data_IF_324576675339
#
_entry.id   IF_324576675339
#
_cell.length_a   1.000
_cell.length_b   1.000
_cell.length_c   1.000
_cell.angle_alpha   90.00
_cell.angle_beta   90.00
_cell.angle_gamma   90.00
#
_symmetry.space_group_name_H-M   'P 1'
#
loop_
_entity.id
_entity.type
_entity.pdbx_description
1 polymer ?
#
# COMPACT_ATOMS: atom_id res chain seq x y z
N UNK A 1 -8.25 -114.10 -8.94
CA UNK A 1 -8.23 -114.37 -10.17
C UNK A 1 -8.68 -113.36 -10.99
N UNK A 2 -7.58 -112.65 -11.52
CA UNK A 2 -7.01 -112.28 -12.80
C UNK A 2 -8.33 -112.12 -13.97
N UNK A 3 -7.88 -110.56 -14.16
CA UNK A 3 -7.40 -110.34 -15.51
C UNK A 3 -8.32 -110.83 -16.67
N UNK A 4 -8.68 -109.95 -17.54
CA UNK A 4 -7.99 -109.22 -18.66
C UNK A 4 -8.84 -109.22 -20.07
N UNK A 5 -9.16 -107.89 -20.42
CA UNK A 5 -8.33 -107.05 -21.30
C UNK A 5 -9.36 -106.48 -22.08
N UNK A 6 -9.00 -105.14 -22.09
CA UNK A 6 -8.54 -103.89 -23.38
C UNK A 6 -8.54 -104.85 -24.49
N UNK A 7 -7.90 -103.57 -25.15
CA UNK A 7 -7.31 -102.32 -25.90
C UNK A 7 -8.35 -101.48 -26.56
N UNK A 8 -8.09 -100.19 -26.83
CA UNK A 8 -7.22 -99.64 -27.70
C UNK A 8 -7.66 -97.58 -27.52
N UNK A 9 -6.32 -97.40 -26.99
CA UNK A 9 -4.79 -96.63 -27.17
C UNK A 9 -5.71 -95.34 -28.35
N UNK A 10 -5.24 -93.94 -28.55
CA UNK A 10 -4.15 -93.62 -27.96
C UNK A 10 -4.76 -91.76 -27.82
N UNK A 11 -4.46 -90.96 -27.33
CA UNK A 11 -3.10 -90.78 -26.74
C UNK A 11 -3.59 -89.12 -26.09
N UNK A 12 -2.56 -88.87 -24.97
CA UNK A 12 -2.54 -87.73 -24.15
C UNK A 12 -1.47 -86.22 -25.09
N UNK A 13 -2.61 -86.09 -24.62
CA UNK A 13 -2.03 -84.11 -24.82
C UNK A 13 -2.36 -83.44 -24.02
N UNK A 14 -1.55 -83.23 -22.98
CA UNK A 14 -1.54 -82.45 -21.71
C UNK A 14 -1.96 -80.77 -21.57
N UNK A 15 -2.59 -80.20 -21.00
CA UNK A 15 -2.01 -79.02 -20.16
C UNK A 15 -2.79 -78.93 -19.06
N UNK A 16 -2.37 -78.33 -17.76
CA UNK A 16 -2.99 -78.11 -16.89
C UNK A 16 -4.21 -76.58 -16.94
N UNK A 17 -5.64 -76.84 -16.30
CA UNK A 17 -6.41 -76.30 -16.32
C UNK A 17 -6.00 -75.09 -15.13
N UNK A 18 -6.20 -74.09 -15.42
CA UNK A 18 -6.14 -72.42 -14.57
C UNK A 18 -6.57 -72.35 -13.82
N UNK A 19 -6.23 -72.04 -12.66
CA UNK A 19 -6.85 -71.65 -11.55
C UNK A 19 -7.96 -70.40 -11.60
N UNK A 20 -8.87 -70.67 -10.54
CA UNK A 20 -10.11 -70.00 -10.98
C UNK A 20 -9.98 -68.21 -10.96
N UNK A 21 -10.52 -68.04 -11.89
CA UNK A 21 -10.53 -66.46 -12.23
C UNK A 21 -11.21 -65.38 -11.32
N UNK A 22 -10.61 -64.51 -10.74
CA UNK A 22 -11.41 -63.53 -9.39
C UNK A 22 -12.52 -63.47 -9.96
N UNK A 23 -13.35 -62.65 -9.59
CA UNK A 23 -14.73 -62.29 -9.93
C UNK A 23 -14.42 -60.65 -10.57
N UNK A 24 -14.72 -60.21 -11.24
CA UNK A 24 -14.79 -58.71 -12.25
C UNK A 24 -14.24 -57.82 -10.85
N UNK A 25 -13.43 -56.46 -10.80
CA UNK A 25 -13.75 -55.64 -9.86
C UNK A 25 -15.15 -54.70 -10.43
N UNK A 26 -15.78 -54.44 -8.81
CA UNK A 26 -16.73 -54.03 -9.02
C UNK A 26 -16.87 -52.34 -9.46
N UNK A 27 -17.18 -51.85 -9.85
CA UNK A 27 -17.17 -50.95 -10.77
C UNK A 27 -17.01 -49.47 -9.27
N UNK A 28 -16.15 -48.97 -8.65
CA UNK A 28 -15.73 -48.41 -8.02
C UNK A 28 -17.07 -47.30 -8.29
N UNK A 29 -18.12 -47.12 -7.11
CA UNK A 29 -18.76 -45.98 -7.26
C UNK A 29 -18.16 -44.93 -6.92
N UNK A 30 -17.87 -44.05 -8.23
CA UNK A 30 -17.54 -42.64 -7.94
C UNK A 30 -18.81 -42.05 -7.47
N UNK A 31 -18.46 -41.93 -5.81
CA UNK A 31 -18.97 -40.73 -5.23
C UNK A 31 -18.59 -39.55 -5.78
N UNK A 32 -19.68 -39.25 -6.40
CA UNK A 32 -19.93 -37.72 -6.95
C UNK A 32 -19.60 -37.13 -5.68
N UNK A 33 -17.94 -36.48 -5.76
CA UNK A 33 -17.21 -35.57 -4.84
C UNK A 33 -18.55 -34.68 -5.45
N UNK A 34 -19.06 -34.09 -4.16
CA UNK A 34 -19.80 -32.44 -4.33
C UNK A 34 -18.92 -31.83 -4.69
N UNK A 35 -19.71 -31.22 -6.02
CA UNK A 35 -19.13 -29.98 -6.50
C UNK A 35 -19.96 -28.86 -5.57
N UNK A 36 -19.20 -28.65 -4.78
CA UNK A 36 -19.46 -27.48 -3.49
C UNK A 36 -19.73 -26.59 -4.99
N UNK A 37 -21.66 -26.00 -4.60
CA UNK A 37 -22.05 -25.08 -5.73
C UNK A 37 -20.74 -24.16 -5.36
N UNK A 38 -20.22 -23.22 -6.60
CA UNK A 38 -19.59 -21.79 -6.19
C UNK A 38 -20.62 -21.21 -5.54
N UNK A 39 -20.07 -20.39 -4.45
CA UNK A 39 -20.85 -19.55 -3.40
C UNK A 39 -21.31 -18.61 -4.44
N UNK A 40 -22.69 -18.49 -5.42
CA UNK A 40 -22.99 -17.22 -6.11
C UNK A 40 -23.98 -16.10 -4.70
N UNK A 41 -22.66 -15.54 -4.32
CA UNK A 41 -23.08 -14.28 -3.79
C UNK A 41 -24.97 -13.79 -4.26
N UNK A 42 -25.65 -14.05 -3.70
CA UNK A 42 -27.01 -13.63 -4.20
C UNK A 42 -26.95 -11.88 -4.56
N UNK A 43 -27.79 -11.35 -5.56
CA UNK A 43 -28.15 -10.90 -6.32
C UNK A 43 -28.62 -9.62 -5.84
N UNK A 44 -28.44 -8.41 -5.47
CA UNK A 44 -29.40 -7.20 -5.15
C UNK A 44 -29.94 -6.44 -6.07
N UNK A 45 -29.09 -5.81 -6.93
CA UNK A 45 -29.69 -5.40 -8.14
C UNK A 45 -29.85 -3.86 -8.02
N UNK A 46 -29.18 -3.34 -6.66
CA UNK A 46 -29.17 -1.91 -6.47
C UNK A 46 -27.86 -1.52 -5.81
N UNK A 47 -27.07 -2.52 -5.61
CA UNK A 47 -25.81 -2.12 -5.28
C UNK A 47 -24.97 -1.04 -5.66
N UNK A 48 -23.70 -0.11 -5.68
CA UNK A 48 -23.05 0.02 -6.54
C UNK A 48 -21.79 -0.27 -6.62
N UNK A 49 -21.58 -1.68 -5.27
CA UNK A 49 -20.29 -2.66 -5.69
C UNK A 49 -20.50 -3.45 -6.66
N UNK A 50 -22.18 -3.83 -6.78
CA UNK A 50 -22.51 -5.22 -7.62
C UNK A 50 -22.69 -5.07 -9.33
N UNK A 51 -22.26 -6.05 -10.05
CA UNK A 51 -21.93 -6.12 -11.46
C UNK A 51 -22.90 -7.03 -12.05
N UNK A 52 -24.06 -7.01 -12.91
CA UNK A 52 -24.67 -7.53 -12.94
C UNK A 52 -24.28 -8.64 -13.98
N UNK A 53 -23.15 -8.14 -14.65
CA UNK A 53 -22.68 -9.35 -15.76
C UNK A 53 -21.80 -10.26 -15.37
N UNK A 54 -21.07 -10.16 -14.07
CA UNK A 54 -20.23 -10.80 -12.96
C UNK A 54 -21.07 -12.00 -12.29
N UNK A 55 -22.53 -11.44 -11.79
CA UNK A 55 -23.26 -12.41 -11.42
C UNK A 55 -23.94 -13.16 -12.55
N UNK A 56 -24.44 -12.91 -13.27
CA UNK A 56 -24.85 -13.75 -14.46
C UNK A 56 -23.89 -14.73 -15.10
N UNK A 57 -22.94 -14.65 -14.91
CA UNK A 57 -22.21 -15.41 -15.39
C UNK A 57 -21.05 -16.09 -14.50
N UNK A 58 -21.69 -15.48 -12.75
CA UNK A 58 -21.38 -16.70 -11.44
C UNK A 58 -22.65 -17.37 -12.06
N UNK A 59 -23.65 -17.36 -12.27
CA UNK A 59 -24.87 -17.92 -12.55
C UNK A 59 -24.67 -19.23 -12.95
N UNK A 60 -24.49 -18.88 -14.48
CA UNK A 60 -24.52 -19.26 -15.22
C UNK A 60 -23.04 -20.40 -15.01
N UNK A 61 -21.79 -20.02 -14.61
CA UNK A 61 -20.90 -21.12 -14.20
C UNK A 61 -21.53 -22.05 -13.26
N UNK A 62 -22.33 -21.59 -12.16
CA UNK A 62 -22.75 -22.87 -11.32
C UNK A 62 -23.93 -23.40 -11.25
N UNK A 63 -24.47 -23.12 -12.37
CA UNK A 63 -25.67 -23.69 -13.25
C UNK A 63 -24.91 -25.24 -13.86
N UNK A 64 -23.82 -24.68 -14.57
CA UNK A 64 -23.43 -25.53 -15.62
C UNK A 64 -24.08 -26.00 -16.73
N UNK A 65 -24.51 -27.46 -17.46
CA UNK A 65 -24.94 -27.85 -18.48
C UNK A 65 -26.39 -28.26 -17.77
N UNK A 66 -27.09 -27.54 -17.28
CA UNK A 66 -28.44 -27.14 -16.52
C UNK A 66 -29.11 -26.95 -17.48
N UNK A 67 -30.68 -27.89 -18.04
CA UNK A 67 -31.26 -27.11 -18.86
C UNK A 67 -31.37 -25.93 -18.89
N UNK A 68 -32.43 -24.74 -19.39
CA UNK A 68 -33.27 -23.99 -19.39
C UNK A 68 -34.34 -23.42 -18.64
N UNK A 69 -34.94 -24.56 -18.44
CA UNK A 69 -36.13 -24.54 -17.53
C UNK A 69 -35.53 -25.08 -16.13
N UNK A 70 -35.13 -25.42 -15.69
CA UNK A 70 -34.27 -25.71 -14.81
C UNK A 70 -33.75 -24.12 -14.14
N UNK A 71 -32.86 -23.55 -14.65
CA UNK A 71 -32.64 -22.48 -14.72
C UNK A 71 -33.61 -21.33 -14.18
N UNK A 72 -34.56 -21.32 -15.13
CA UNK A 72 -35.72 -20.28 -14.57
C UNK A 72 -36.20 -20.46 -13.19
N UNK A 73 -35.96 -21.86 -13.15
CA UNK A 73 -36.68 -22.35 -11.73
C UNK A 73 -36.18 -21.91 -10.78
N UNK A 74 -34.37 -21.57 -11.08
CA UNK A 74 -33.59 -21.71 -9.78
C UNK A 74 -32.55 -20.46 -9.66
N UNK A 75 -33.04 -19.87 -10.71
CA UNK A 75 -32.85 -18.34 -10.95
C UNK A 75 -33.15 -17.06 -9.31
N UNK A 76 -34.13 -17.09 -9.10
CA UNK A 76 -35.29 -16.81 -8.15
C UNK A 76 -34.10 -16.66 -6.91
N UNK A 77 -33.75 -17.69 -6.70
CA UNK A 77 -32.79 -18.76 -5.48
C UNK A 77 -31.84 -18.04 -5.34
N UNK A 78 -31.01 -17.03 -6.32
CA UNK A 78 -29.51 -16.74 -6.65
C UNK A 78 -29.97 -14.82 -6.65
N UNK A 79 -31.14 -14.58 -6.23
CA UNK A 79 -31.32 -12.66 -6.43
C UNK A 79 -31.85 -13.14 -4.88
N UNK A 80 -31.34 -11.52 -4.07
CA UNK A 80 -31.77 -11.53 -2.73
C UNK A 80 -33.19 -11.17 -2.31
N UNK A 81 -33.57 -12.17 -1.18
CA UNK A 81 -34.90 -12.00 -0.98
C UNK A 81 -35.17 -10.57 -0.47
N UNK A 82 -36.74 -9.96 -0.96
CA UNK A 82 -36.61 -8.87 -1.17
C UNK A 82 -35.42 -7.28 -1.52
N UNK A 83 -35.02 -8.12 -2.60
CA UNK A 83 -34.04 -6.80 -3.27
C UNK A 83 -34.70 -6.62 -4.11
N UNK A 84 -34.33 -5.35 -5.31
CA UNK A 84 -34.53 -4.50 -6.17
C UNK A 84 -34.78 -5.56 -7.49
N UNK A 85 -33.89 -6.69 -7.64
CA UNK A 85 -33.77 -7.60 -8.56
C UNK A 85 -34.81 -8.79 -8.22
N UNK A 86 -34.99 -8.95 -6.99
CA UNK A 86 -36.13 -10.07 -6.81
C UNK A 86 -37.04 -9.21 -6.91
N UNK A 87 -37.79 -8.20 -6.57
CA UNK A 87 -38.61 -7.70 -6.78
C UNK A 87 -39.01 -7.55 -8.37
N UNK A 88 -37.87 -6.93 -8.87
CA UNK A 88 -38.12 -7.29 -10.86
C UNK A 88 -38.01 -8.10 -11.11
N UNK A 89 -37.58 -9.32 -10.45
CA UNK A 89 -38.34 -10.60 -11.43
C UNK A 89 -39.45 -11.04 -11.18
N UNK A 90 -39.80 -10.91 -9.73
CA UNK A 90 -41.13 -11.01 -9.39
C UNK A 90 -42.30 -10.40 -10.25
N UNK A 91 -42.46 -9.52 -10.99
CA UNK A 91 -42.64 -8.37 -11.48
C UNK A 91 -42.85 -8.65 -13.29
N UNK A 92 -41.89 -9.60 -13.43
CA UNK A 92 -41.98 -10.17 -15.01
C UNK A 92 -43.28 -11.49 -15.23
N UNK A 93 -43.72 -11.22 -16.37
CA UNK A 93 -44.75 -11.92 -17.14
C UNK A 93 -44.46 -13.48 -16.73
N UNK A 94 -45.20 -14.25 -16.38
CA UNK A 94 -45.20 -15.92 -16.35
C UNK A 94 -44.52 -16.20 -17.75
N UNK A 95 -44.64 -15.95 -19.01
CA UNK A 95 -44.13 -16.57 -19.84
C UNK A 95 -42.56 -15.90 -20.39
N UNK A 96 -42.53 -14.82 -19.55
CA UNK A 96 -41.49 -14.54 -19.28
C UNK A 96 -40.37 -15.13 -18.35
N UNK A 97 -40.77 -15.32 -17.80
CA UNK A 97 -39.94 -15.74 -16.26
C UNK A 97 -40.03 -18.16 -16.79
N UNK A 98 -40.57 -18.60 -17.48
CA UNK A 98 -40.25 -19.61 -17.87
C UNK A 98 -39.68 -19.75 -18.91
N UNK A 99 -39.34 -18.84 -20.23
CA UNK A 99 -37.93 -18.78 -20.76
C UNK A 99 -36.69 -17.85 -20.73
N UNK A 100 -35.81 -18.69 -20.55
CA UNK A 100 -34.65 -17.98 -20.26
C UNK A 100 -34.26 -16.90 -20.95
N UNK A 101 -34.06 -17.20 -22.25
CA UNK A 101 -33.73 -16.36 -23.42
C UNK A 101 -34.40 -14.77 -23.13
N UNK A 102 -35.77 -14.70 -22.77
CA UNK A 102 -36.30 -13.75 -22.49
C UNK A 102 -36.02 -12.88 -21.05
N UNK A 103 -35.37 -13.87 -19.71
CA UNK A 103 -35.22 -13.58 -18.60
C UNK A 103 -33.97 -13.12 -19.47
N UNK A 104 -33.19 -13.34 -19.82
CA UNK A 104 -31.41 -13.27 -20.04
C UNK A 104 -31.58 -11.85 -20.46
N UNK A 105 -32.78 -11.13 -21.53
CA UNK A 105 -33.05 -10.29 -22.34
C UNK A 105 -33.44 -8.93 -21.47
N UNK A 106 -34.41 -9.58 -20.63
CA UNK A 106 -34.72 -8.21 -19.50
C UNK A 106 -33.95 -8.01 -18.71
N UNK A 107 -33.24 -9.10 -18.18
CA UNK A 107 -32.07 -8.62 -17.31
C UNK A 107 -30.83 -7.59 -18.21
N UNK A 108 -30.85 -7.84 -19.09
CA UNK A 108 -29.61 -7.26 -20.00
C UNK A 108 -30.30 -5.81 -19.55
N UNK A 109 -31.61 -5.35 -19.86
CA UNK A 109 -32.58 -4.55 -20.01
C UNK A 109 -32.34 -3.90 -18.96
N UNK A 110 -32.56 -4.14 -17.65
CA UNK A 110 -32.68 -3.27 -16.69
C UNK A 110 -31.42 -3.36 -15.97
N UNK A 111 -30.19 -4.02 -16.22
CA UNK A 111 -29.18 -4.18 -15.62
C UNK A 111 -27.80 -4.13 -17.02
N UNK A 112 -27.39 -3.27 -18.03
CA UNK A 112 -26.96 -3.36 -19.08
C UNK A 112 -25.63 -3.44 -18.79
N UNK A 113 -24.60 -4.00 -19.72
CA UNK A 113 -23.21 -3.47 -19.12
C UNK A 113 -22.59 -2.17 -19.01
N UNK A 114 -21.66 -1.80 -18.13
CA UNK A 114 -21.13 -0.91 -17.71
C UNK A 114 -20.22 -0.79 -18.83
N UNK A 115 -19.95 0.58 -19.39
CA UNK A 115 -19.33 0.87 -20.36
C UNK A 115 -17.65 0.69 -20.04
N UNK A 116 -17.33 -0.25 -19.95
CA UNK A 116 -15.55 -0.10 -19.47
C UNK A 116 -15.10 1.39 -19.33
N UNK A 117 -14.91 2.75 -18.88
CA UNK A 117 -14.12 3.74 -19.20
C UNK A 117 -12.83 2.96 -20.10
N UNK A 118 -12.58 3.15 -21.59
CA UNK A 118 -11.10 2.29 -22.11
C UNK A 118 -10.50 4.12 -22.07
N UNK A 119 -9.06 4.08 -21.73
CA UNK A 119 -8.61 4.84 -21.38
C UNK A 119 -8.04 5.52 -23.00
N UNK A 120 -8.28 6.96 -23.48
CA UNK A 120 -8.13 7.78 -24.86
C UNK A 120 -6.68 7.18 -25.11
N UNK A 121 -6.73 7.78 -26.30
CA UNK A 121 -5.22 7.75 -26.98
C UNK A 121 -4.74 8.92 -25.81
N UNK A 122 -4.96 9.91 -25.76
CA UNK A 122 -4.31 11.12 -24.90
C UNK A 122 -3.93 10.46 -23.64
N UNK A 123 -4.98 10.07 -22.93
CA UNK A 123 -4.16 9.45 -21.78
C UNK A 123 -3.24 8.42 -21.85
N UNK A 124 -3.42 7.28 -22.66
CA UNK A 124 -1.84 6.56 -23.14
C UNK A 124 -0.80 7.69 -23.29
N UNK A 125 -0.86 8.50 -24.12
CA UNK A 125 0.60 9.25 -24.32
C UNK A 125 0.55 9.69 -23.10
N UNK A 126 0.06 10.45 -22.75
CA UNK A 126 0.51 10.97 -20.97
C UNK A 126 1.17 9.96 -20.20
N UNK A 127 0.10 8.58 -20.06
CA UNK A 127 1.20 7.27 -19.61
C UNK A 127 2.47 7.09 -19.78
N UNK A 128 2.48 6.80 -21.23
CA UNK A 128 4.11 6.58 -22.03
C UNK A 128 4.92 7.61 -21.62
N UNK A 129 4.37 8.93 -21.40
CA UNK A 129 5.60 10.10 -21.57
C UNK A 129 5.94 10.43 -20.05
N UNK A 130 4.91 10.06 -19.40
CA UNK A 130 4.97 10.31 -17.38
C UNK A 130 6.15 9.03 -16.59
N UNK A 131 5.87 7.71 -17.64
CA UNK A 131 6.56 6.56 -17.54
C UNK A 131 8.37 6.67 -17.35
N UNK A 132 8.67 7.22 -16.32
CA UNK A 132 10.37 7.31 -16.22
C UNK A 132 11.04 6.59 -15.51
N UNK A 133 12.09 5.88 -16.41
CA UNK A 133 12.92 5.06 -15.51
C UNK A 133 13.91 6.21 -14.26
N UNK A 134 13.75 6.53 -12.95
CA UNK A 134 14.75 6.93 -12.50
C UNK A 134 15.86 6.24 -12.50
N UNK A 135 17.28 7.16 -12.42
CA UNK A 135 18.49 7.17 -12.09
C UNK A 135 18.58 6.41 -10.68
N UNK A 136 18.01 6.79 -9.71
CA UNK A 136 18.17 5.95 -8.17
C UNK A 136 17.80 4.56 -8.45
N UNK A 137 16.80 4.03 -9.08
CA UNK A 137 16.00 2.96 -9.29
C UNK A 137 17.25 1.70 -9.96
N UNK A 138 18.05 2.99 -11.10
CA UNK A 138 19.19 2.12 -11.31
C UNK A 138 20.09 0.62 -10.82
N UNK A 139 19.77 -0.45 -11.52
CA UNK A 139 20.36 -1.86 -10.86
C UNK A 139 19.96 -2.30 -9.62
N UNK A 140 19.12 -1.82 -9.02
CA UNK A 140 17.93 -2.60 -8.26
C UNK A 140 16.84 -3.43 -8.94
N UNK A 141 16.28 -4.57 -8.18
CA UNK A 141 15.59 -5.32 -8.54
C UNK A 141 14.35 -5.06 -8.32
N UNK A 142 13.28 -5.25 -8.76
CA UNK A 142 11.56 -4.99 -8.42
C UNK A 142 10.92 -6.63 -8.74
N UNK A 143 9.95 -6.63 -7.83
CA UNK A 143 9.58 -7.71 -7.83
C UNK A 143 7.79 -7.46 -8.99
N UNK A 144 7.90 -8.39 -9.67
CA UNK A 144 6.99 -8.04 -10.81
C UNK A 144 6.40 -9.25 -10.81
N UNK A 145 5.05 -9.54 -10.68
CA UNK A 145 4.22 -10.84 -10.91
C UNK A 145 4.83 -11.88 -10.04
N UNK A 146 5.24 -11.38 -8.85
CA UNK A 146 5.96 -12.38 -8.23
C UNK A 146 7.48 -12.98 -8.68
N UNK A 147 8.16 -12.20 -9.44
CA UNK A 147 9.40 -12.41 -9.59
C UNK A 147 10.45 -11.27 -9.71
N UNK A 148 11.76 -11.08 -9.18
CA UNK A 148 12.77 -10.56 -8.70
C UNK A 148 13.34 -10.17 -10.69
N UNK A 149 12.99 -8.77 -10.88
CA UNK A 149 13.65 -8.36 -12.06
C UNK A 149 14.20 -7.40 -12.15
N UNK A 150 14.66 -6.67 -12.58
CA UNK A 150 15.86 -5.40 -12.52
C UNK A 150 15.02 -4.80 -12.69
N UNK A 151 15.24 -3.69 -12.39
CA UNK A 151 14.03 -2.29 -13.00
C UNK A 151 13.99 -1.86 -14.36
N UNK A 152 15.13 -1.73 -15.24
CA UNK A 152 15.75 -1.76 -16.13
C UNK A 152 14.42 -2.53 -17.42
N UNK A 153 14.52 -3.78 -16.97
CA UNK A 153 13.87 -4.75 -17.61
C UNK A 153 12.68 -4.74 -17.08
N UNK A 154 11.99 -4.50 -16.16
CA UNK A 154 10.66 -4.33 -15.73
C UNK A 154 9.83 -3.27 -16.21
N UNK A 155 11.32 -2.10 -16.15
CA UNK A 155 10.38 -0.37 -16.91
C UNK A 155 9.99 -0.91 -18.58
N UNK A 156 11.16 -1.56 -18.86
CA UNK A 156 10.57 -2.25 -20.71
C UNK A 156 9.39 -2.76 -20.95
N UNK A 157 9.27 -3.51 -20.02
CA UNK A 157 7.98 -4.74 -20.27
C UNK A 157 6.68 -3.93 -19.96
N UNK A 158 7.01 -3.39 -18.72
CA UNK A 158 5.81 -1.97 -18.19
C UNK A 158 5.54 -1.13 -19.64
N UNK A 159 6.39 -0.37 -20.16
CA UNK A 159 6.70 0.37 -21.39
C UNK A 159 5.79 -0.40 -22.64
N UNK A 160 6.49 -1.49 -22.86
CA UNK A 160 5.93 -2.55 -23.37
C UNK A 160 4.26 -2.41 -23.86
N UNK A 161 3.64 -2.77 -21.97
CA UNK A 161 2.43 -3.17 -22.40
C UNK A 161 1.71 -1.96 -22.49
N UNK A 162 1.87 -0.88 -22.23
CA UNK A 162 1.58 0.48 -22.34
C UNK A 162 1.16 0.79 -24.35
N UNK A 163 2.38 1.05 -24.66
CA UNK A 163 2.82 1.36 -25.99
C UNK A 163 1.57 -0.03 -26.96
N UNK A 164 1.59 -1.13 -26.39
CA UNK A 164 1.08 -2.48 -26.96
C UNK A 164 -0.55 -1.91 -26.77
N UNK A 165 -1.27 -1.28 -25.91
CA UNK A 165 -2.44 -0.73 -25.35
C UNK A 165 -2.90 0.36 -26.46
N UNK A 166 -1.92 1.04 -26.61
CA UNK A 166 -1.67 2.66 -27.12
C UNK A 166 -1.74 2.27 -29.07
N UNK A 167 -1.77 1.03 -28.79
CA UNK A 167 -1.39 0.36 -30.51
C UNK A 167 0.08 0.92 -31.42
N UNK A 168 0.89 1.24 -30.74
CA UNK A 168 2.14 2.55 -31.07
C UNK A 168 3.17 1.32 -31.41
N UNK A 169 2.73 -0.13 -31.22
CA UNK A 169 4.31 -0.61 -31.22
C UNK A 169 4.77 -1.20 -32.53
N UNK A 170 4.09 -0.81 -33.69
CA UNK A 170 4.95 -1.25 -35.12
C UNK A 170 5.47 0.33 -35.50
N UNK A 171 4.96 1.60 -34.83
CA UNK A 171 6.05 2.72 -35.21
C UNK A 171 6.72 3.05 -33.81
N UNK A 172 7.45 4.17 -34.43
CA UNK A 172 8.17 5.09 -33.56
C UNK A 172 7.95 6.31 -32.88
N UNK A 173 6.50 6.24 -32.77
CA UNK A 173 5.78 7.80 -32.25
C UNK A 173 6.17 7.72 -30.98
N UNK A 174 6.75 8.73 -30.14
CA UNK A 174 7.43 9.03 -28.86
C UNK A 174 8.41 8.69 -28.50
N UNK A 175 9.17 7.47 -29.16
CA UNK A 175 10.37 6.98 -28.53
C UNK A 175 11.42 7.93 -28.71
N UNK A 176 11.65 8.80 -29.69
CA UNK A 176 12.26 10.04 -29.20
C UNK A 176 12.68 10.52 -28.15
N UNK A 177 10.98 11.00 -27.51
CA UNK A 177 10.43 11.74 -26.19
C UNK A 177 10.93 11.11 -25.19
N UNK A 178 10.61 9.36 -25.23
CA UNK A 178 10.83 8.64 -23.74
C UNK A 178 12.34 8.51 -23.83
N UNK A 179 13.29 8.42 -24.88
CA UNK A 179 14.63 8.47 -24.93
C UNK A 179 15.53 9.16 -24.33
N UNK A 180 14.53 10.79 -24.42
CA UNK A 180 15.42 11.93 -24.20
C UNK A 180 15.34 11.61 -22.30
N UNK A 181 13.92 11.02 -21.68
CA UNK A 181 13.74 10.83 -20.40
C UNK A 181 14.82 9.86 -19.91
N UNK A 182 15.07 8.61 -20.25
CA UNK A 182 16.12 7.85 -19.93
C UNK A 182 17.64 8.09 -19.22
N UNK A 183 17.43 7.57 -18.07
CA UNK A 183 19.25 7.88 -17.21
C UNK A 183 19.87 7.58 -18.63
N UNK A 184 20.93 8.54 -18.28
CA UNK A 184 22.31 8.39 -19.12
C UNK A 184 23.12 7.23 -19.30
N UNK A 185 23.19 6.32 -18.41
CA UNK A 185 23.34 4.94 -18.76
C UNK A 185 23.02 3.80 -19.55
N UNK A 186 21.60 3.94 -19.86
CA UNK A 186 20.55 3.38 -20.58
C UNK A 186 20.68 3.95 -22.53
N UNK A 187 20.96 5.59 -21.94
CA UNK A 187 21.00 6.41 -22.96
C UNK A 187 21.90 6.36 -24.20
N UNK A 188 22.95 6.05 -23.53
CA UNK A 188 24.40 5.79 -24.08
C UNK A 188 24.20 3.90 -24.99
N UNK A 189 23.82 3.46 -24.35
CA UNK A 189 23.84 1.70 -24.37
C UNK A 189 22.77 1.76 -25.65
N UNK A 190 21.62 2.53 -25.86
CA UNK A 190 20.43 2.35 -26.85
C UNK A 190 21.54 3.71 -27.88
N UNK A 191 22.48 2.93 -28.70
CA UNK A 191 22.82 3.96 -29.69
C UNK A 191 21.96 3.28 -30.99
N UNK A 192 22.25 4.78 -31.85
CA UNK A 192 21.31 5.03 -32.82
C UNK A 192 19.41 5.19 -32.76
N UNK A 193 18.71 5.79 -33.49
CA UNK A 193 17.15 5.71 -33.75
C UNK A 193 16.36 4.59 -34.01
N UNK A 194 16.00 3.87 -32.79
CA UNK A 194 15.13 3.11 -33.06
C UNK A 194 13.46 2.96 -34.06
N UNK A 195 13.84 2.02 -35.06
CA UNK A 195 12.82 2.13 -36.07
C UNK A 195 11.53 1.56 -35.21
N UNK A 196 10.96 1.14 -34.42
CA UNK A 196 9.48 0.86 -33.59
C UNK A 196 9.95 0.31 -32.44
N UNK A 197 9.17 0.53 -31.67
CA UNK A 197 9.19 -0.18 -30.20
C UNK A 197 9.96 -1.11 -29.67
N UNK A 198 9.60 -2.45 -30.36
CA UNK A 198 9.93 -3.78 -30.30
C UNK A 198 11.50 -3.66 -30.30
N UNK A 199 12.01 -3.08 -31.47
CA UNK A 199 13.58 -3.09 -31.65
C UNK A 199 13.81 -1.86 -29.93
N UNK A 200 13.50 -1.08 -29.99
CA UNK A 200 13.54 0.35 -28.67
C UNK A 200 14.12 -0.74 -27.19
N UNK A 201 12.91 -1.81 -27.47
CA UNK A 201 12.63 -2.34 -25.67
C UNK A 201 13.61 -3.53 -25.47
N UNK A 202 13.87 -4.28 -26.75
CA UNK A 202 14.67 -5.33 -26.99
C UNK A 202 15.86 -4.58 -26.32
N UNK A 203 16.54 -3.69 -27.13
CA UNK A 203 18.01 -2.89 -26.39
C UNK A 203 18.22 -2.42 -25.52
N UNK A 204 17.23 -1.90 -24.56
CA UNK A 204 16.88 -1.51 -23.09
C UNK A 204 17.05 -2.81 -22.34
N UNK A 205 16.20 -4.06 -22.44
CA UNK A 205 16.45 -5.14 -21.96
C UNK A 205 17.98 -5.60 -22.21
N UNK A 206 18.31 -5.59 -23.10
CA UNK A 206 19.80 -6.51 -23.54
C UNK A 206 20.84 -5.55 -22.99
N UNK A 207 20.61 -4.14 -21.93
CA UNK A 207 21.79 -3.70 -21.25
C UNK A 207 22.36 -4.43 -20.47
N UNK A 208 23.62 -4.44 -20.56
CA UNK A 208 24.62 -5.47 -19.37
C UNK A 208 24.06 -4.77 -18.23
N UNK A 209 23.97 -5.54 -17.41
CA UNK A 209 23.67 -6.00 -15.75
C UNK A 209 24.63 -5.30 -14.89
N UNK A 210 25.96 -6.17 -15.36
CA UNK A 210 26.94 -5.75 -14.27
C UNK A 210 27.69 -4.44 -14.99
N UNK A 211 27.15 -3.58 -15.58
CA UNK A 211 28.07 -2.60 -16.17
C UNK A 211 26.85 -1.22 -15.44
N UNK A 212 25.39 -1.65 -15.61
CA UNK A 212 24.62 -0.96 -14.77
C UNK A 212 24.93 -0.84 -13.51
N UNK A 213 25.40 -1.82 -13.01
CA UNK A 213 25.44 -1.63 -11.25
C UNK A 213 26.86 -1.39 -11.04
N UNK A 214 27.73 -1.50 -11.83
CA UNK A 214 28.97 -0.45 -11.58
C UNK A 214 28.87 0.55 -11.73
N UNK A 215 28.27 1.11 -12.87
CA UNK A 215 28.45 2.50 -13.35
C UNK A 215 27.02 3.10 -11.86
N UNK A 216 25.83 2.31 -11.65
CA UNK A 216 25.23 3.15 -10.48
C UNK A 216 26.07 3.35 -8.92
N UNK A 217 26.68 2.32 -9.01
CA UNK A 217 27.56 2.63 -7.95
C UNK A 217 28.73 3.43 -7.77
N UNK A 218 29.25 4.25 -8.97
CA UNK A 218 29.75 5.00 -9.13
C UNK A 218 29.69 6.23 -9.49
N UNK A 219 28.12 6.48 -9.96
CA UNK A 219 27.16 7.94 -9.23
C UNK A 219 27.09 7.81 -8.81
N UNK A 220 26.48 6.67 -7.08
CA UNK A 220 26.28 7.10 -5.91
C UNK A 220 27.27 7.87 -5.47
N UNK A 221 28.63 7.36 -5.70
CA UNK A 221 29.72 7.77 -5.04
C UNK A 221 30.10 9.03 -5.23
N UNK A 222 30.41 8.94 -6.84
CA UNK A 222 30.31 10.92 -6.74
C UNK A 222 29.22 11.65 -6.39
N UNK A 223 27.90 11.55 -6.50
CA UNK A 223 27.13 12.24 -5.97
C UNK A 223 27.34 12.23 -4.45
N UNK A 224 27.98 11.20 -3.57
CA UNK A 224 28.57 11.72 -2.23
C UNK A 224 29.60 12.69 -2.27
N UNK A 225 30.90 12.23 -3.35
CA UNK A 225 32.05 13.50 -3.35
C UNK A 225 30.84 14.59 -3.66
N UNK A 226 30.86 14.56 -4.18
CA UNK A 226 29.82 16.45 -4.69
C UNK A 226 29.45 16.87 -3.19
N UNK A 227 28.05 16.05 -2.91
CA UNK A 227 27.55 16.58 -1.86
C UNK A 227 28.68 17.34 -0.33
N UNK A 228 29.69 16.10 -0.37
CA UNK A 228 31.07 16.55 0.89
C UNK A 228 31.67 17.95 0.11
N UNK A 229 32.08 17.88 -1.15
CA UNK A 229 32.43 19.12 -2.00
C UNK A 229 31.90 20.46 -1.38
N UNK A 230 30.29 20.10 -1.65
CA UNK A 230 29.54 21.12 -1.41
C UNK A 230 29.16 21.85 -0.30
N UNK A 231 29.44 20.89 0.93
CA UNK A 231 28.83 21.51 2.25
C UNK A 231 30.34 22.13 2.28
N UNK A 232 31.68 21.27 2.33
CA UNK A 232 32.80 21.63 2.35
C UNK A 232 32.94 23.66 2.31
N UNK A 233 32.27 23.57 0.34
CA UNK A 233 32.23 25.22 -0.18
C UNK A 233 31.25 26.05 1.15
N UNK A 234 29.94 25.38 1.12
CA UNK A 234 29.22 26.28 1.97
C UNK A 234 30.18 26.69 3.47
N UNK A 235 30.30 25.44 4.27
CA UNK A 235 31.32 26.09 5.21
C UNK A 235 32.09 26.94 5.35
N UNK A 236 33.13 27.07 3.92
CA UNK A 236 33.65 28.54 4.00
C UNK A 236 33.67 29.70 3.36
N UNK A 237 32.23 29.11 2.68
CA UNK A 237 31.56 30.90 2.58
C UNK A 237 30.94 31.46 3.64
N UNK A 238 30.76 30.69 5.04
CA UNK A 238 29.79 30.90 6.00
C UNK A 238 31.24 31.57 6.72
N UNK A 239 32.25 30.97 6.58
CA UNK A 239 33.52 31.58 7.42
C UNK A 239 34.33 32.63 6.89
N UNK A 240 33.51 32.94 5.36
CA UNK A 240 34.34 34.10 4.94
C UNK A 240 33.53 35.45 4.59
N UNK A 241 32.04 34.88 5.20
CA UNK A 241 30.97 36.02 5.08
C UNK A 241 31.31 37.60 5.62
N UNK A 242 31.37 38.72 4.94
CA UNK A 242 31.74 40.13 5.03
C UNK A 242 30.74 40.45 5.95
N UNK A 243 29.64 40.00 6.46
CA UNK A 243 28.41 40.40 7.48
C UNK A 243 29.58 40.11 9.11
N UNK A 244 30.22 38.70 9.28
CA UNK A 244 30.82 37.98 10.48
C UNK A 244 31.04 39.21 11.50
N UNK A 245 32.27 40.13 11.23
CA UNK A 245 32.33 41.14 12.38
C UNK A 245 31.11 41.95 12.43
N UNK A 246 30.05 42.12 11.80
CA UNK A 246 28.68 43.35 12.34
C UNK A 246 28.17 42.18 12.68
N UNK A 247 28.35 40.97 12.82
CA UNK A 247 27.24 40.27 13.74
C UNK A 247 28.15 39.58 15.04
N UNK A 248 29.18 39.66 14.95
CA UNK A 248 29.85 39.56 16.26
C UNK A 248 29.62 40.64 17.16
N UNK A 249 30.05 42.02 16.41
CA UNK A 249 29.57 43.50 17.23
C UNK A 249 28.01 43.35 17.80
N UNK A 250 27.28 43.06 17.04
CA UNK A 250 26.14 43.06 17.04
C UNK A 250 25.27 41.59 18.03
N UNK A 251 26.31 40.68 18.05
CA UNK A 251 25.78 39.66 19.02
C UNK A 251 26.38 40.45 20.88
N UNK A 252 27.13 40.99 20.69
CA UNK A 252 27.82 41.70 21.70
C UNK A 252 27.08 42.71 22.55
N UNK A 253 26.39 43.41 21.75
CA UNK A 253 25.66 44.90 22.02
C UNK A 253 24.55 44.79 22.65
N UNK A 254 24.60 44.36 23.72
CA UNK A 254 23.27 44.55 24.89
C UNK A 254 22.58 45.72 24.96
N UNK A 255 21.76 45.88 24.82
CA UNK A 255 20.42 47.09 24.87
C UNK A 255 19.94 47.06 26.09
N UNK A 256 20.84 47.28 26.82
CA UNK A 256 20.10 47.35 28.36
C UNK A 256 19.18 47.87 28.65
N UNK A 257 17.79 47.36 28.89
CA UNK A 257 16.41 47.79 29.39
C UNK A 257 16.78 47.97 31.16
N UNK A 258 16.84 49.10 31.60
CA UNK A 258 16.83 49.88 32.93
C UNK A 258 16.06 48.74 33.70
N UNK A 259 17.14 48.17 34.88
CA UNK A 259 16.16 47.59 36.35
C UNK A 259 16.94 48.58 37.11
N UNK A 260 15.57 48.76 38.29
CA UNK A 260 16.15 49.31 39.62
C UNK A 260 16.68 48.23 40.08
N UNK A 261 18.12 49.44 41.25
CA UNK A 261 18.52 48.60 41.76
C UNK A 261 17.78 47.63 43.04
N UNK A 262 18.18 46.58 42.99
CA UNK A 262 18.66 46.02 44.48
C UNK A 262 20.19 45.45 44.95
N UNK A 263 20.80 45.67 45.89
CA UNK A 263 22.24 44.60 46.16
C UNK A 263 21.63 43.66 47.11
N UNK A 264 23.10 42.30 46.49
CA UNK A 264 23.28 41.69 47.58
C UNK A 264 24.83 41.09 47.58
N UNK A 265 25.81 40.96 47.38
CA UNK A 265 27.21 40.29 47.61
C UNK A 265 27.35 38.51 47.18
N UNK A 266 28.49 38.51 46.83
CA UNK A 266 29.82 38.58 47.47
C UNK A 266 30.36 36.99 46.93
N UNK A 267 31.39 36.98 46.54
CA UNK A 267 32.39 35.47 46.61
C UNK A 267 31.69 34.46 45.21
N UNK A 268 33.12 34.33 44.68
CA UNK A 268 34.26 34.62 44.47
C UNK A 268 34.59 33.33 43.71
N UNK A 269 35.32 33.20 43.11
CA UNK A 269 36.62 31.87 42.05
C UNK A 269 36.32 30.58 41.99
N UNK A 270 36.54 30.27 40.69
CA UNK A 270 37.51 30.14 39.97
C UNK A 270 37.90 29.32 39.20
N UNK A 271 38.77 28.94 38.03
CA UNK A 271 38.41 28.25 36.61
C UNK A 271 39.01 26.63 36.55
N UNK A 272 39.34 26.19 35.02
CA UNK A 272 39.93 24.73 34.80
C UNK A 272 39.34 23.66 34.91
N UNK A 273 38.25 23.31 33.81
CA UNK A 273 38.83 21.91 33.28
C UNK A 273 38.23 22.06 31.76
N UNK A 274 39.23 21.88 30.96
CA UNK A 274 39.07 21.40 29.58
C UNK A 274 38.28 20.24 29.23
N UNK A 275 37.65 19.84 28.72
CA UNK A 275 37.66 19.54 26.98
C UNK A 275 36.42 18.46 26.78
N UNK A 276 36.12 19.37 25.48
CA UNK A 276 35.75 17.85 24.32
C UNK A 276 34.13 17.82 23.87
N UNK A 277 34.03 18.18 22.69
CA UNK A 277 32.25 17.46 21.96
C UNK A 277 31.25 18.26 22.02
N UNK A 278 31.50 19.18 20.60
CA UNK A 278 30.53 19.76 20.18
C UNK A 278 29.68 18.98 19.54
N UNK A 279 28.26 18.93 20.68
CA UNK A 279 26.85 18.82 19.51
C UNK A 279 25.83 19.76 19.14
N UNK A 280 25.87 20.11 17.81
CA UNK A 280 25.12 20.81 17.08
C UNK A 280 24.05 21.37 17.32
N UNK A 281 23.74 21.89 18.25
CA UNK A 281 22.39 22.90 18.35
C UNK A 281 20.93 22.63 17.67
N UNK A 282 20.51 21.94 18.33
CA UNK A 282 18.88 22.08 17.77
C UNK A 282 18.05 22.71 18.83
N UNK A 283 18.03 23.68 19.00
CA UNK A 283 17.55 24.73 19.89
C UNK A 283 15.85 24.53 19.74
N UNK A 284 15.45 24.11 20.79
CA UNK A 284 13.97 24.36 21.88
C UNK A 284 14.89 24.91 23.21
N UNK A 285 13.59 26.22 23.11
CA UNK A 285 13.23 27.13 23.75
C UNK A 285 12.64 26.35 25.16
N UNK A 286 13.30 26.38 26.03
CA UNK A 286 12.61 26.14 27.53
C UNK A 286 11.55 26.70 27.92
N UNK A 287 10.90 26.78 28.46
CA UNK A 287 9.49 27.20 29.05
C UNK A 287 9.20 26.42 30.25
N UNK A 288 10.01 25.74 31.20
CA UNK A 288 9.03 25.19 32.43
C UNK A 288 8.46 26.34 33.28
N UNK A 289 7.56 26.00 34.53
CA UNK A 289 5.88 25.63 34.47
C UNK A 289 4.84 26.48 35.67
N UNK A 290 3.85 26.84 35.37
CA UNK A 290 2.98 27.70 36.22
C UNK A 290 2.06 26.54 36.50
N UNK A 291 1.81 26.27 37.20
CA UNK A 291 0.29 25.87 37.94
C UNK A 291 -0.63 26.04 38.39
N UNK A 292 -1.84 26.04 38.00
CA UNK A 292 -3.39 26.14 38.73
C UNK A 292 -4.38 26.79 37.80
N UNK A 293 -5.06 25.85 37.99
CA UNK A 293 -6.88 25.81 37.96
C UNK A 293 -7.61 27.32 37.43
N UNK A 294 -8.75 26.68 36.82
CA UNK A 294 -9.76 27.03 36.47
C UNK A 294 -10.58 28.11 35.85
N UNK A 295 -11.45 27.26 34.81
CA UNK A 295 -12.67 28.12 34.73
C UNK A 295 -13.12 29.37 33.96
N UNK A 296 -13.82 29.23 33.02
CA UNK A 296 -14.78 29.87 32.52
C UNK A 296 -14.51 31.41 31.51
N UNK A 297 -14.57 31.32 30.39
CA UNK A 297 -15.43 32.57 29.39
C UNK A 297 -14.48 33.76 28.62
N UNK A 298 -14.76 33.72 27.67
CA UNK A 298 -14.69 34.56 26.52
C UNK A 298 -13.55 35.36 25.83
N UNK A 299 -13.62 35.16 24.41
CA UNK A 299 -13.24 35.80 23.27
C UNK A 299 -11.54 36.77 24.07
N UNK A 300 -10.89 37.14 22.82
CA UNK A 300 -9.84 37.93 22.10
C UNK A 300 -9.04 37.43 21.57
N UNK A 301 -8.92 37.61 20.31
CA UNK A 301 -8.43 37.78 19.13
C UNK A 301 -7.11 37.77 19.25
N UNK A 302 -6.20 36.49 18.92
CA UNK A 302 -4.37 37.12 18.97
C UNK A 302 -4.23 35.62 18.07
N UNK A 303 -4.22 35.69 16.75
CA UNK A 303 -3.69 35.10 15.83
C UNK A 303 -2.01 35.39 15.69
N UNK A 304 -1.51 34.67 16.72
CA UNK A 304 0.34 34.75 17.01
C UNK A 304 -0.08 33.34 15.27
N UNK A 305 0.73 34.05 14.49
CA UNK A 305 1.31 33.16 13.20
C UNK A 305 1.81 31.60 13.37
N UNK A 306 1.68 30.62 13.61
CA UNK A 306 2.08 29.60 14.21
C UNK A 306 2.89 29.11 12.57
N UNK A 307 3.92 29.52 12.71
CA UNK A 307 5.04 29.16 11.58
C UNK A 307 4.60 27.92 11.00
N UNK A 308 4.46 27.85 9.76
CA UNK A 308 3.84 26.61 9.25
C UNK A 308 5.24 25.65 9.05
N UNK A 309 5.24 24.41 9.93
CA UNK A 309 6.35 23.04 10.04
C UNK A 309 6.57 23.37 7.99
N UNK A 310 8.10 23.14 8.07
CA UNK A 310 8.23 22.78 6.35
C UNK A 310 7.31 21.13 6.19
N UNK A 311 6.79 21.22 5.07
CA UNK A 311 6.80 19.79 4.74
C UNK A 311 7.29 18.61 5.04
N UNK A 312 6.75 17.45 5.71
CA UNK A 312 7.65 16.21 5.81
C UNK A 312 8.46 15.97 4.87
N UNK A 313 9.83 15.76 5.09
CA UNK A 313 10.40 15.14 3.53
C UNK A 313 10.46 13.40 3.64
N UNK A 314 10.67 13.12 2.60
CA UNK A 314 11.14 11.48 1.51
C UNK A 314 11.79 10.63 2.87
N UNK A 315 12.44 11.74 3.38
CA UNK A 315 13.99 11.27 4.63
C UNK A 315 13.11 10.82 5.89
N UNK A 316 12.42 11.82 6.60
CA UNK A 316 11.46 12.05 7.50
C UNK A 316 10.54 10.93 7.78
N UNK A 317 9.95 10.76 6.42
CA UNK A 317 9.01 9.39 6.50
C UNK A 317 9.61 8.19 6.51
N UNK A 318 10.67 7.63 5.81
CA UNK A 318 11.71 6.67 6.00
C UNK A 318 11.86 6.54 7.53
N UNK A 319 12.70 7.25 7.96
CA UNK A 319 13.48 7.59 9.56
C UNK A 319 12.01 7.51 10.47
N UNK A 320 10.61 7.87 10.01
CA UNK A 320 9.38 7.63 11.06
C UNK A 320 8.75 6.13 10.89
N UNK A 321 8.97 5.68 9.76
CA UNK A 321 8.77 4.10 9.38
C UNK A 321 9.75 3.30 10.12
N UNK A 322 11.14 3.66 10.22
CA UNK A 322 11.99 2.51 11.20
C UNK A 322 11.54 2.93 12.19
N UNK A 323 11.61 3.38 13.00
CA UNK A 323 11.05 4.19 14.18
C UNK A 323 9.46 3.16 15.20
N UNK A 324 8.38 3.39 14.40
CA UNK A 324 7.28 2.70 13.97
C UNK A 324 7.56 1.26 14.53
N UNK A 325 8.60 0.71 12.89
CA UNK A 325 8.92 -0.71 13.34
C UNK A 325 9.82 -1.00 14.24
N UNK A 326 10.07 -0.45 15.17
CA UNK A 326 11.04 -0.30 16.51
C UNK A 326 10.12 -0.71 18.07
N UNK A 327 9.11 -0.44 17.59
CA UNK A 327 7.90 -0.23 18.42
C UNK A 327 6.65 -1.46 18.49
N UNK A 328 7.69 -2.33 19.43
CA UNK A 328 6.63 -3.89 18.99
C UNK A 328 5.20 -3.51 19.65
N UNK A 329 4.37 -3.69 18.72
CA UNK A 329 2.93 -3.94 19.23
C UNK A 329 2.29 -5.03 19.54
N UNK A 330 1.88 -5.20 20.69
CA UNK A 330 1.53 -6.53 21.47
C UNK A 330 -0.12 -6.68 21.08
N UNK A 331 -0.53 -8.09 21.21
CA UNK A 331 -1.78 -8.81 21.02
C UNK A 331 -2.71 -8.54 22.44
N UNK A 332 -3.71 -8.27 22.08
CA UNK A 332 -4.72 -8.02 23.29
C UNK A 332 -4.48 -9.62 24.46
N UNK A 333 -3.62 -9.54 25.10
CA UNK A 333 -3.41 -10.88 26.40
C UNK A 333 -2.89 -9.89 27.19
N UNK A 334 -2.97 -10.94 28.44
CA UNK A 334 -2.34 -10.60 29.60
C UNK A 334 -0.92 -10.58 29.59
N UNK A 335 -0.49 -11.66 28.80
CA UNK A 335 0.87 -10.97 28.37
C UNK A 335 1.28 -9.55 27.64
N UNK A 336 0.21 -9.56 26.73
CA UNK A 336 0.68 -8.36 25.85
C UNK A 336 0.38 -7.10 26.67
N UNK A 337 -0.68 -6.78 28.00
CA UNK A 337 -0.58 -5.84 28.14
C UNK A 337 0.70 -5.52 29.50
N UNK A 338 1.25 -6.98 30.11
CA UNK A 338 2.28 -6.56 30.85
C UNK A 338 3.30 -6.14 29.91
N UNK A 339 3.99 -7.02 29.03
CA UNK A 339 4.60 -6.34 28.25
C UNK A 339 4.51 -4.68 27.57
N UNK A 340 3.42 -4.41 26.97
CA UNK A 340 3.51 -2.73 26.91
C UNK A 340 3.29 -1.66 28.11
N UNK A 341 3.36 -2.00 29.50
CA UNK A 341 3.51 -1.50 30.53
C UNK A 341 4.73 -1.62 30.85
N UNK A 342 5.70 -2.33 30.77
CA UNK A 342 7.30 -2.61 30.48
C UNK A 342 7.62 -1.61 29.54
N UNK A 343 6.94 -1.46 28.22
CA UNK A 343 7.24 -0.52 27.32
C UNK A 343 7.17 1.12 28.05
N UNK A 344 5.91 1.10 28.44
CA UNK A 344 5.59 2.67 29.36
C UNK A 344 7.20 2.74 30.21
N UNK A 345 7.33 1.86 30.61
CA UNK A 345 8.23 2.68 31.91
C UNK A 345 9.81 2.25 31.40
N UNK A 346 10.07 1.64 29.86
CA UNK A 346 11.61 1.49 29.71
C UNK A 346 11.28 3.10 29.12
N UNK A 347 9.88 3.44 28.07
CA UNK A 347 9.84 4.72 27.61
C UNK A 347 9.95 5.68 28.46
N UNK A 348 9.53 5.74 29.94
CA UNK A 348 9.95 7.36 30.80
C UNK A 348 11.19 6.87 31.09
N UNK A 349 11.62 6.04 31.70
CA UNK A 349 13.42 6.00 31.88
C UNK A 349 14.31 6.13 31.09
N UNK A 350 14.10 6.03 29.51
CA UNK A 350 14.72 6.73 28.58
C UNK A 350 14.91 7.93 27.91
N UNK A 351 13.53 8.45 28.39
CA UNK A 351 13.03 10.06 27.78
C UNK A 351 12.82 10.81 29.23
N UNK A 352 12.21 9.91 30.21
CA UNK A 352 11.91 11.01 30.94
C UNK A 352 10.58 10.91 31.02
N UNK A 353 9.80 11.10 32.16
CA UNK A 353 8.39 11.23 32.94
C UNK A 353 8.18 12.61 31.93
N UNK A 354 8.32 13.84 31.83
CA UNK A 354 7.67 14.96 31.32
C UNK A 354 7.71 14.75 30.04
N UNK A 355 8.31 14.15 29.00
CA UNK A 355 8.85 14.28 27.75
C UNK A 355 7.94 14.43 26.87
N UNK A 356 7.81 15.27 25.99
CA UNK A 356 6.53 15.35 25.14
C UNK A 356 7.09 14.51 24.34
N UNK A 357 5.84 13.53 23.15
CA UNK A 357 5.83 12.82 22.35
C UNK A 357 6.13 13.46 20.86
N UNK A 358 7.45 13.22 20.75
CA UNK A 358 7.22 13.99 19.24
C UNK A 358 7.83 12.36 18.14
N UNK A 359 8.16 13.01 16.80
CA UNK A 359 9.22 12.08 15.75
C UNK A 359 10.26 11.46 16.48
N UNK A 360 10.94 11.98 17.44
CA UNK A 360 12.32 11.48 17.86
C UNK A 360 11.90 10.51 18.63
N UNK A 361 10.31 10.62 19.75
CA UNK A 361 10.10 10.00 20.81
C UNK A 361 8.69 9.08 21.08
N UNK A 362 9.21 8.12 20.22
CA UNK A 362 7.60 7.07 19.74
C UNK A 362 7.43 6.29 21.44
N UNK A 363 5.97 6.72 21.49
CA UNK A 363 5.30 6.10 22.38
C UNK A 363 4.55 4.62 21.83
N UNK A 364 4.67 4.08 23.40
CA UNK A 364 4.25 2.46 22.60
C UNK A 364 2.66 2.52 22.76
N UNK A 365 1.97 1.96 21.56
CA UNK A 365 0.97 1.42 21.03
C UNK A 365 0.18 0.76 22.44
N UNK A 366 -1.32 0.91 22.71
CA UNK A 366 -1.68 -0.43 23.59
C UNK A 366 -2.08 -1.21 22.92
N UNK A 367 -1.96 -2.62 23.79
CA UNK A 367 -2.35 -3.92 22.87
C UNK A 367 -4.00 -4.14 22.73
N UNK A 368 -4.21 -4.32 21.26
CA UNK A 368 -5.60 -4.55 21.15
C UNK A 368 -6.21 -3.66 20.23
N UNK A 369 -5.62 -2.91 20.22
CA UNK A 369 -5.62 -1.41 18.98
C UNK A 369 -4.80 -2.07 17.81
N UNK A 370 -4.85 -0.97 16.86
CA UNK A 370 -4.34 -1.30 15.27
C UNK A 370 -3.07 -0.34 15.56
N UNK A 371 -2.36 -0.31 14.32
CA UNK A 371 -1.11 0.04 13.84
C UNK A 371 -0.96 1.64 14.17
N UNK A 372 -0.25 2.19 14.23
CA UNK A 372 -0.13 3.40 13.81
C UNK A 372 -0.01 4.14 12.34
N UNK A 373 -1.22 4.96 11.98
CA UNK A 373 -1.58 5.35 10.73
C UNK A 373 -1.66 4.28 9.83
N UNK A 374 -3.12 3.26 9.96
CA UNK A 374 -3.52 2.73 9.97
C UNK A 374 -5.65 3.19 9.42
N UNK A 375 -5.52 4.17 9.39
CA UNK A 375 -7.26 4.67 9.57
C UNK A 375 -7.43 4.73 10.88
N UNK A 376 -6.86 4.71 12.03
CA UNK A 376 -7.44 4.58 13.64
C UNK A 376 -7.87 6.02 13.88
N UNK A 377 -9.01 5.79 14.72
CA UNK A 377 -9.93 7.06 15.54
C UNK A 377 -8.34 7.07 16.92
N UNK A 378 -7.57 7.79 16.64
CA UNK A 378 -6.72 8.79 17.65
C UNK A 378 -7.15 8.33 19.21
N UNK A 379 -8.58 8.45 19.53
CA UNK A 379 -9.45 8.43 20.85
C UNK A 379 -9.69 7.01 21.03
N UNK A 380 -9.82 6.13 20.36
CA UNK A 380 -9.74 4.57 20.82
C UNK A 380 -8.74 3.31 20.32
N UNK A 381 -7.86 3.89 18.75
CA UNK A 381 -6.86 3.19 18.32
C UNK A 381 -7.67 1.74 17.16
N UNK A 382 -9.19 2.08 17.35
CA UNK A 382 -9.93 1.11 16.15
C UNK A 382 -10.41 2.02 15.11
N UNK A 383 -10.46 1.34 13.90
CA UNK A 383 -10.98 2.05 12.78
C UNK A 383 -12.61 1.94 12.96
N UNK A 384 -13.22 2.79 11.80
CA UNK A 384 -14.54 3.28 10.83
C UNK A 384 -15.00 4.30 11.93
N UNK A 385 -13.87 5.25 12.65
CA UNK A 385 -14.56 6.13 12.98
C UNK A 385 -13.44 7.47 13.10
N UNK A 386 -13.61 9.03 13.46
CA UNK A 386 -13.00 9.91 14.03
C UNK A 386 -12.43 10.15 15.46
N UNK A 387 -11.58 10.54 15.95
CA UNK A 387 -11.46 10.88 17.40
C UNK A 387 -13.02 11.54 18.04
N UNK A 388 -13.27 12.87 17.31
CA UNK A 388 -14.66 13.69 18.36
C UNK A 388 -15.75 12.92 17.78
N UNK A 389 -15.65 11.50 16.71
CA UNK A 389 -16.90 10.76 16.90
C UNK A 389 -16.63 9.53 17.36
N UNK A 390 -16.07 9.52 18.46
CA UNK A 390 -15.17 8.06 19.28
C UNK A 390 -16.46 7.95 20.10
N UNK A 391 -17.16 6.89 19.97
CA UNK A 391 -18.18 6.65 20.75
C UNK A 391 -17.82 5.97 22.46
N UNK A 392 -16.37 5.63 22.35
CA UNK A 392 -15.97 5.55 23.85
C UNK A 392 -15.72 6.87 24.92
N UNK A 393 -16.56 6.14 26.24
CA UNK A 393 -16.43 7.71 27.25
C UNK A 393 -14.91 8.01 27.70
N UNK A 394 -14.80 8.78 27.75
CA UNK A 394 -13.40 9.45 28.72
C UNK A 394 -12.39 8.74 29.21
N UNK A 395 -12.53 8.29 30.14
CA UNK A 395 -11.92 6.98 30.73
C UNK A 395 -11.36 5.81 29.66
N UNK A 396 -11.82 5.22 28.87
CA UNK A 396 -11.93 4.32 28.18
C UNK A 396 -10.83 4.42 26.88
N UNK A 397 -10.27 5.45 26.56
CA UNK A 397 -10.16 6.90 25.90
C UNK A 397 -8.19 6.31 25.31
N UNK A 398 -7.53 6.19 24.88
CA UNK A 398 -6.01 6.29 24.82
C UNK A 398 -5.26 7.25 25.86
N UNK A 399 -4.49 7.28 25.91
CA UNK A 399 -3.99 7.95 26.81
C UNK A 399 -3.31 9.27 26.00
N UNK A 400 -3.10 10.51 26.48
CA UNK A 400 -3.16 10.99 25.34
C UNK A 400 -1.74 11.43 24.72
N UNK A 401 -0.32 10.56 25.15
CA UNK A 401 0.75 10.54 24.77
C UNK A 401 0.86 9.44 23.68
N UNK A 402 -0.19 8.67 23.74
CA UNK A 402 -0.58 7.28 22.41
C UNK A 402 -1.22 8.45 21.14
N UNK A 403 -1.89 9.40 21.97
CA UNK A 403 -2.51 9.84 21.03
C UNK A 403 -2.64 11.18 20.05
N UNK A 404 -1.47 11.70 20.80
CA UNK A 404 -0.52 12.30 19.98
C UNK A 404 0.46 11.43 19.24
N UNK A 405 0.69 10.35 19.28
CA UNK A 405 2.23 9.68 18.53
C UNK A 405 1.06 9.32 17.70
N UNK A 406 -0.02 8.61 17.81
CA UNK A 406 -0.75 8.50 16.52
C UNK A 406 -1.23 9.50 15.72
N UNK A 407 -1.52 11.19 15.95
CA UNK A 407 -1.32 11.81 15.22
C UNK A 407 -0.33 12.77 14.63
N UNK A 408 0.82 12.12 15.19
CA UNK A 408 2.15 12.47 14.81
C UNK A 408 2.33 12.07 13.23
N UNK A 409 2.24 10.42 13.86
CA UNK A 409 2.28 9.25 12.66
C UNK A 409 1.50 10.16 11.05
N UNK A 410 0.22 9.69 11.53
CA UNK A 410 -0.47 10.66 10.78
C UNK A 410 -0.66 11.66 9.64
N UNK A 411 0.21 13.14 10.42
CA UNK A 411 0.56 14.31 9.98
C UNK A 411 1.41 13.87 9.31
N UNK A 412 2.66 12.96 9.23
CA UNK A 412 3.88 12.87 8.53
C UNK A 412 3.99 11.75 7.42
N UNK A 413 3.27 10.84 7.54
CA UNK A 413 2.76 9.62 6.57
C UNK A 413 1.83 9.70 5.64
N UNK A 414 1.08 10.66 5.91
CA UNK A 414 0.02 10.95 4.88
C UNK A 414 0.12 11.87 3.95
N UNK A 415 0.42 11.47 2.48
CA UNK A 415 0.97 12.22 1.70
C UNK A 415 -0.40 13.28 1.64
N UNK A 416 0.24 14.53 2.09
CA UNK A 416 -0.37 15.28 1.87
C UNK A 416 -0.07 16.33 0.08
N UNK A 417 -0.94 15.31 -0.35
CA UNK A 417 -1.52 16.00 -1.54
C UNK A 417 -1.68 17.47 -1.50
N UNK A 418 -0.54 18.72 -2.00
CA UNK A 418 -0.58 20.00 -1.68
C UNK A 418 -2.63 20.31 -1.98
N UNK A 419 -2.73 21.04 -1.07
CA UNK A 419 -4.39 21.16 -1.03
C UNK A 419 -4.93 21.45 -2.05
N UNK A 420 -6.06 20.65 -2.89
CA UNK A 420 -6.46 20.26 -4.25
C UNK A 420 -6.74 21.78 -4.71
N UNK A 421 -6.01 22.25 -5.58
CA UNK A 421 -5.94 23.70 -6.53
C UNK A 421 -7.73 23.17 -6.36
N UNK A 422 -8.40 24.36 -5.87
CA UNK A 422 -9.64 23.85 -6.34
C UNK A 422 -9.92 24.37 -7.42
N UNK A 423 -9.80 23.37 -8.77
CA UNK A 423 -10.07 23.32 -10.27
C UNK A 423 -11.53 23.82 -10.41
N UNK A 424 -12.21 25.34 -9.97
CA UNK A 424 -13.59 25.66 -10.28
C UNK A 424 -12.93 25.58 -12.01
N UNK A 425 -13.86 24.15 -12.70
CA UNK A 425 -14.30 23.78 -13.82
C UNK A 425 -15.47 24.78 -14.03
N UNK A 426 -15.49 26.18 -14.48
CA UNK A 426 -17.19 26.67 -15.20
C UNK A 426 -17.39 25.80 -16.53
N UNK A 427 -17.99 24.77 -16.66
CA UNK A 427 -18.46 24.50 -17.51
C UNK A 427 -19.31 25.42 -18.74
N UNK A 428 -19.60 25.07 -19.70
CA UNK A 428 -20.10 26.14 -20.78
C UNK A 428 -21.85 26.21 -20.27
N UNK A 429 -22.37 26.14 -19.56
CA UNK A 429 -23.84 26.89 -19.04
C UNK A 429 -23.72 26.58 -17.29
N UNK A 430 -22.81 27.43 -17.23
CA UNK A 430 -22.84 28.13 -15.81
C UNK A 430 -23.07 27.59 -14.54
N UNK A 431 -23.44 25.91 -14.29
CA UNK A 431 -23.13 24.64 -13.35
C UNK A 431 -22.15 24.78 -12.16
N UNK A 432 -22.53 24.74 -10.85
CA UNK A 432 -21.16 24.49 -10.42
C UNK A 432 -21.56 22.77 -9.28
N UNK A 433 -21.06 21.66 -9.72
CA UNK A 433 -21.25 20.86 -9.12
C UNK A 433 -20.03 19.95 -8.25
N UNK A 434 -19.89 20.03 -7.18
CA UNK A 434 -18.56 19.75 -6.22
C UNK A 434 -18.93 18.04 -6.29
N UNK A 435 -17.67 17.34 -6.91
CA UNK A 435 -17.32 15.82 -6.78
C UNK A 435 -16.58 15.56 -5.50
N UNK A 436 -17.22 14.60 -4.72
CA UNK A 436 -16.45 14.70 -3.38
C UNK A 436 -15.30 13.00 -3.65
N UNK A 437 -13.92 13.12 -3.82
CA UNK A 437 -13.70 11.78 -3.79
C UNK A 437 -13.52 10.43 -3.16
N UNK A 438 -14.25 9.70 -3.71
CA UNK A 438 -14.43 8.24 -2.89
C UNK A 438 -13.34 7.17 -3.14
N UNK A 439 -12.40 6.73 -2.43
CA UNK A 439 -11.56 5.60 -2.40
C UNK A 439 -11.31 4.62 -1.26
N UNK A 440 -11.65 3.52 -1.56
CA UNK A 440 -11.49 2.07 -0.78
C UNK A 440 -10.02 1.78 -1.15
N UNK A 441 -9.25 1.04 -0.63
CA UNK A 441 -8.46 0.17 -1.19
C UNK A 441 -8.99 -1.19 -0.21
N UNK A 442 -8.82 -2.30 -1.04
CA UNK A 442 -9.26 -3.97 -0.11
C UNK A 442 -7.80 -4.22 0.12
N UNK A 443 -7.69 -4.89 1.69
CA UNK A 443 -6.54 -5.58 2.24
C UNK A 443 -6.62 -6.66 1.69
N UNK A 444 -5.52 -7.73 0.88
CA UNK A 444 -5.67 -9.14 0.44
C UNK A 444 -4.88 -9.92 1.92
N UNK A 445 -5.61 -10.65 2.84
CA UNK A 445 -4.83 -11.40 3.57
C UNK A 445 -4.34 -12.64 3.28
N UNK A 446 -2.81 -12.76 3.61
CA UNK A 446 -1.92 -14.28 3.37
C UNK A 446 -2.03 -14.32 4.56
N UNK A 447 -2.48 -15.88 4.38
CA UNK A 447 -2.41 -16.88 5.69
C UNK A 447 -2.27 -18.31 4.96
N UNK A 448 -1.03 -18.88 4.97
CA UNK A 448 -0.53 -20.33 5.59
C UNK A 448 -0.61 -21.16 4.15
N UNK A 449 0.76 -22.05 4.41
CA UNK A 449 0.91 -23.22 3.05
C UNK A 449 2.32 -23.69 3.57
N UNK A 450 2.67 -24.06 4.57
CA UNK A 450 4.05 -24.59 5.03
C UNK A 450 4.42 -25.66 3.98
N UNK A 451 6.23 -25.76 3.45
CA UNK A 451 6.72 -26.25 2.63
C UNK A 451 7.01 -27.52 3.68
N UNK A 452 7.06 -28.90 3.30
CA UNK A 452 7.51 -30.19 3.35
C UNK A 452 8.71 -30.14 2.72
N UNK A 453 9.61 -31.15 2.38
CA UNK A 453 11.00 -31.78 2.00
C UNK A 453 10.12 -32.57 1.82
N UNK A 454 10.88 -33.80 0.50
CA UNK A 454 11.20 -35.08 0.84
C UNK A 454 12.85 -35.07 0.28
N UNK A 455 13.01 -35.63 1.87
CA UNK A 455 14.34 -36.69 1.36
C UNK A 455 14.32 -37.58 0.21
N UNK A 456 15.21 -37.63 -1.25
CA UNK A 456 16.29 -38.44 -1.72
C UNK A 456 17.13 -38.09 -2.24
#
# INVERSE_FOLDING_TARGET
MSRSSSPDSYGLGGRSPTAPTSPPPIPAYSSPDDDMPANVEPFWGDRPDENGQDFFRAFNRAMGDKPDDVKCELFVNYLHADGEADEWYAALPVDVQTDWDEVVREFHACWPRATVARKTAMEYEEEILALQLKEEAMGLKETVAGREVYTHIAWADKMGALVTRAGHMAGSTYIGLVRRGLPGLIRERVIGTPTNWTAFLATVRAVDIDHIRDSAAELRKERERQKRIDERMRTLEALNSPTRAIRTQLAHASIGTNTKLRHTTTTDANPFLTTGGGQGNLSYAVAAPSAGGGGVGRAGGGTGARTARPPPTEADRVALRARIAQTVQHPDTEAGRTAHQAQQRAWIEKYGAETRVTELTPYPLRPGTLPANSNECFGCGLAGHIAPRCPLPAERKLNIREADWRAICRSILRIVFATPVRYVVIDDYGGVAAVEPSAYIEEIDESQGNGERPSE
#
